data_IF_310930658232
#
_entry.id   IF_310930658232
#
_cell.length_a   1.000
_cell.length_b   1.000
_cell.length_c   1.000
_cell.angle_alpha   90.00
_cell.angle_beta   90.00
_cell.angle_gamma   90.00
#
_symmetry.space_group_name_H-M   'P 1'
#
loop_
_entity.id
_entity.type
_entity.pdbx_description
1 polymer ?
#
# COMPACT_ATOMS: atom_id res chain seq x y z
N UNK A 1 -25.25 -16.86 -23.65
CA UNK A 1 -24.46 -16.52 -24.39
C UNK A 1 -24.88 -15.05 -24.40
N UNK A 2 -24.71 -14.51 -23.24
CA UNK A 2 -24.81 -13.10 -23.25
C UNK A 2 -23.46 -12.31 -23.50
N UNK A 3 -23.70 -11.57 -24.40
CA UNK A 3 -22.96 -10.71 -25.32
C UNK A 3 -22.27 -9.45 -24.46
N UNK A 4 -21.36 -9.42 -24.14
CA UNK A 4 -20.86 -7.98 -22.84
C UNK A 4 -21.67 -6.97 -23.98
N UNK A 5 -22.74 -6.04 -23.68
CA UNK A 5 -23.52 -5.29 -23.99
C UNK A 5 -21.89 -3.89 -23.99
N UNK A 6 -21.76 -3.38 -25.31
CA UNK A 6 -20.90 -2.24 -25.61
C UNK A 6 -20.90 -1.75 -24.18
N UNK A 7 -20.67 -1.59 -22.91
CA UNK A 7 -20.46 -0.67 -22.64
C UNK A 7 -19.61 1.12 -22.75
N UNK A 8 -20.03 1.84 -23.14
CA UNK A 8 -19.81 3.30 -23.63
C UNK A 8 -18.51 4.10 -22.67
N UNK A 9 -17.50 4.41 -23.18
CA UNK A 9 -16.92 5.15 -22.95
C UNK A 9 -16.66 5.67 -21.84
N UNK A 10 -17.97 6.11 -21.45
CA UNK A 10 -17.68 6.87 -20.26
C UNK A 10 -17.54 5.37 -18.74
N UNK A 11 -18.31 4.37 -19.50
CA UNK A 11 -18.33 3.12 -18.03
C UNK A 11 -16.96 2.54 -18.02
N UNK A 12 -15.87 2.77 -18.61
CA UNK A 12 -14.43 2.44 -19.09
C UNK A 12 -14.25 3.48 -18.30
N UNK A 13 -13.84 4.16 -18.26
CA UNK A 13 -13.30 5.55 -17.46
C UNK A 13 -13.78 5.12 -15.82
N UNK A 14 -15.12 5.12 -15.86
CA UNK A 14 -15.66 4.69 -14.12
C UNK A 14 -14.77 3.60 -13.75
N UNK A 15 -14.29 2.78 -14.44
CA UNK A 15 -13.74 1.45 -14.09
C UNK A 15 -12.33 1.58 -13.39
N UNK A 16 -12.04 2.55 -14.80
CA UNK A 16 -10.32 2.42 -14.61
C UNK A 16 -10.27 3.37 -13.18
N UNK A 17 -10.92 4.39 -13.40
CA UNK A 17 -10.76 5.20 -11.33
C UNK A 17 -11.12 4.89 -10.46
N UNK A 18 -11.69 3.79 -10.64
CA UNK A 18 -12.53 3.15 -9.81
C UNK A 18 -11.28 1.94 -9.09
N UNK A 19 -10.67 1.30 -9.73
CA UNK A 19 -9.72 0.64 -10.13
C UNK A 19 -8.07 1.23 -9.42
N UNK A 20 -7.60 2.45 -9.73
CA UNK A 20 -6.91 3.48 -9.75
C UNK A 20 -6.63 3.47 -8.48
N UNK A 21 -8.06 4.54 -8.20
CA UNK A 21 -8.06 4.74 -6.53
C UNK A 21 -8.44 3.81 -5.51
N UNK A 22 -8.45 2.07 -5.80
CA UNK A 22 -8.56 1.14 -5.01
C UNK A 22 -6.81 0.67 -4.79
N UNK A 23 -6.33 0.40 -5.58
CA UNK A 23 -4.99 0.47 -6.01
C UNK A 23 -4.26 1.53 -5.26
N UNK A 24 -4.59 2.54 -5.70
CA UNK A 24 -3.51 3.74 -4.40
C UNK A 24 -4.12 3.70 -3.27
N UNK A 25 -5.10 3.49 -2.95
CA UNK A 25 -5.42 3.00 -1.41
C UNK A 25 -4.92 2.25 -0.64
N UNK A 26 -4.53 0.93 -1.69
CA UNK A 26 -3.70 0.16 -1.03
C UNK A 26 -2.64 -0.10 -0.55
N UNK A 27 -1.82 0.42 -1.72
CA UNK A 27 -0.31 0.89 -1.67
C UNK A 27 0.21 2.28 -0.55
N UNK A 28 -1.02 2.98 -0.91
CA UNK A 28 -0.31 3.98 0.19
C UNK A 28 -1.01 3.79 1.70
N UNK A 29 -1.55 2.82 2.09
CA UNK A 29 -2.40 2.44 3.22
C UNK A 29 -3.63 3.76 3.52
N UNK A 30 -3.56 4.42 2.43
CA UNK A 30 -4.71 5.53 2.62
C UNK A 30 -5.71 5.30 3.51
N UNK A 31 -6.37 5.99 4.35
CA UNK A 31 -7.17 5.95 4.88
C UNK A 31 -7.34 4.48 6.11
N UNK A 32 -6.31 4.06 6.06
CA UNK A 32 -6.40 1.81 6.90
C UNK A 32 -6.00 2.06 7.95
N UNK A 33 -5.91 3.16 8.40
CA UNK A 33 -5.46 3.17 9.62
C UNK A 33 -4.15 2.26 10.25
N UNK A 34 -3.12 1.59 9.25
CA UNK A 34 -2.41 0.73 9.26
C UNK A 34 -1.04 1.64 9.43
N UNK A 35 -0.81 2.79 8.53
CA UNK A 35 0.30 3.20 8.83
C UNK A 35 0.78 4.15 9.96
N UNK A 36 -0.24 4.68 10.71
CA UNK A 36 0.14 5.19 12.35
C UNK A 36 0.55 4.51 13.19
N UNK A 37 0.51 2.98 13.08
CA UNK A 37 1.08 2.22 14.12
C UNK A 37 2.71 1.62 13.66
N UNK A 38 3.01 2.17 12.19
CA UNK A 38 4.50 1.95 12.06
C UNK A 38 4.93 3.94 12.64
N UNK A 39 4.16 4.53 12.47
CA UNK A 39 4.46 5.85 12.89
C UNK A 39 4.36 6.23 14.55
N UNK A 40 3.48 5.48 14.93
CA UNK A 40 4.22 5.14 16.60
C UNK A 40 5.61 4.49 17.18
N UNK A 41 5.97 4.04 16.09
CA UNK A 41 6.79 3.58 16.50
C UNK A 41 8.50 4.71 16.77
N UNK A 42 8.20 5.49 15.86
CA UNK A 42 8.86 6.78 15.47
C UNK A 42 9.73 7.51 16.73
N UNK A 43 11.60 7.38 17.34
CA UNK A 43 11.44 8.59 17.73
C UNK A 43 11.65 10.15 18.03
N UNK A 44 10.35 10.47 18.61
CA UNK A 44 10.53 11.98 18.00
C UNK A 44 9.18 12.54 19.13
N UNK A 45 9.50 13.87 19.53
CA UNK A 45 8.26 14.11 20.74
C UNK A 45 7.15 15.27 19.92
N UNK A 46 7.27 15.38 17.99
CA UNK A 46 6.81 16.07 17.59
C UNK A 46 6.11 15.39 16.49
N UNK A 47 4.39 15.04 16.70
CA UNK A 47 4.04 14.55 15.94
C UNK A 47 3.92 15.43 14.85
N UNK A 48 3.65 16.36 14.25
CA UNK A 48 3.22 16.94 13.43
C UNK A 48 4.93 16.22 12.65
N UNK A 49 5.90 16.49 12.90
CA UNK A 49 7.42 16.28 12.04
C UNK A 49 6.84 14.87 11.70
N UNK A 50 6.18 13.92 12.28
CA UNK A 50 6.77 12.64 12.27
C UNK A 50 5.19 12.73 10.99
N UNK A 51 4.39 13.31 10.97
CA UNK A 51 3.36 13.06 9.95
C UNK A 51 3.92 13.79 8.34
N UNK A 52 4.43 14.79 8.93
CA UNK A 52 5.45 15.64 7.83
C UNK A 52 6.05 14.16 6.45
N UNK A 53 7.26 13.81 7.54
CA UNK A 53 7.97 12.79 7.14
C UNK A 53 6.99 11.16 6.19
N UNK A 54 5.91 10.77 6.76
CA UNK A 54 5.18 9.91 6.64
C UNK A 54 4.85 10.01 5.00
N UNK A 55 3.95 11.65 4.93
CA UNK A 55 3.59 12.18 4.02
C UNK A 55 4.87 11.58 2.36
N UNK A 56 5.91 11.93 3.05
CA UNK A 56 6.95 11.93 1.93
C UNK A 56 7.00 10.52 1.15
N UNK A 57 6.72 9.57 2.29
CA UNK A 57 7.00 8.18 1.81
C UNK A 57 5.42 8.22 0.59
N UNK A 58 4.32 8.67 0.89
CA UNK A 58 3.24 8.58 0.16
C UNK A 58 3.36 9.44 -1.43
N UNK A 59 4.31 10.38 -1.13
CA UNK A 59 5.02 10.75 -2.56
C UNK A 59 5.70 9.92 -3.03
N UNK A 60 6.56 9.38 -2.87
CA UNK A 60 7.79 8.86 -3.38
C UNK A 60 7.01 7.52 -3.84
N UNK A 61 5.98 6.46 -3.00
CA UNK A 61 5.43 5.67 -3.86
C UNK A 61 4.91 5.84 -4.85
N UNK A 62 3.61 7.36 -5.39
CA UNK A 62 2.74 6.95 -5.91
C UNK A 62 3.19 8.11 -7.15
N UNK A 63 3.75 9.36 -6.77
CA UNK A 63 3.94 10.34 -7.85
C UNK A 63 5.90 9.56 -8.83
N UNK A 64 6.43 8.97 -7.66
CA UNK A 64 7.65 8.68 -8.35
C UNK A 64 7.29 7.62 -9.28
N UNK A 65 7.83 6.22 -7.80
CA UNK A 65 7.71 4.63 -8.59
C UNK A 65 6.53 4.70 -9.50
N UNK A 66 5.20 4.91 -9.00
CA UNK A 66 4.29 4.38 -9.53
C UNK A 66 4.47 5.23 -11.18
N UNK A 67 4.57 6.82 -11.36
CA UNK A 67 4.59 6.91 -12.39
C UNK A 67 5.83 6.22 -13.24
N UNK A 68 6.95 5.98 -12.99
CA UNK A 68 7.96 5.68 -13.42
C UNK A 68 7.49 4.14 -14.26
N UNK A 69 6.88 3.24 -13.54
CA UNK A 69 6.44 2.03 -13.87
C UNK A 69 5.02 2.26 -14.89
N UNK A 70 4.37 2.85 -15.15
CA UNK A 70 3.38 3.46 -16.23
C UNK A 70 3.80 3.81 -16.48
N UNK A 71 4.67 4.88 -17.10
CA UNK A 71 5.63 5.27 -18.49
C UNK A 71 6.25 4.04 -18.89
N UNK A 72 7.02 3.15 -18.31
CA UNK A 72 7.59 2.24 -18.71
C UNK A 72 6.61 1.47 -19.48
N UNK A 73 5.29 1.22 -18.72
CA UNK A 73 4.34 0.46 -19.40
C UNK A 73 3.87 0.62 -20.67
N UNK A 74 3.61 2.49 -20.61
CA UNK A 74 2.86 2.84 -22.07
C UNK A 74 4.03 2.81 -23.28
N UNK A 75 5.50 3.25 -22.33
CA UNK A 75 6.42 3.76 -23.79
C UNK A 75 6.91 2.08 -24.21
N UNK A 76 6.64 1.27 -23.94
CA UNK A 76 7.22 -0.10 -24.36
C UNK A 76 5.92 -1.15 -24.91
N UNK A 77 4.55 -0.64 -25.13
CA UNK A 77 3.45 -0.66 -25.34
C UNK A 77 2.53 -2.47 -24.83
N UNK A 78 3.81 -2.81 -23.82
CA UNK A 78 3.28 -4.20 -22.65
C UNK A 78 2.09 -3.98 -22.77
N UNK A 79 1.39 -2.90 -22.38
CA UNK A 79 -0.21 -2.91 -22.01
C UNK A 79 -0.96 -3.69 -23.09
N UNK A 80 -0.98 -3.84 -24.42
CA UNK A 80 -1.44 -4.24 -24.75
C UNK A 80 -1.66 -5.82 -25.43
N UNK A 81 -0.54 -5.98 -24.49
CA UNK A 81 0.24 -7.71 -24.85
C UNK A 81 -0.83 -8.99 -24.47
N UNK A 82 -2.13 -8.56 -24.71
CA UNK A 82 -2.92 -9.58 -23.55
C UNK A 82 -2.26 -10.19 -22.21
N UNK A 83 -1.17 -9.64 -21.00
CA UNK A 83 -0.59 -9.80 -20.05
C UNK A 83 -1.34 -9.52 -19.06
N UNK A 84 -1.11 -10.13 -17.61
CA UNK A 84 -1.86 -9.30 -16.56
C UNK A 84 -0.81 -9.24 -15.59
N UNK A 85 -1.36 -8.31 -14.75
CA UNK A 85 -0.53 -8.15 -13.62
C UNK A 85 1.51 -7.74 -13.39
N UNK A 86 1.99 -8.90 -12.88
CA UNK A 86 3.34 -8.43 -12.67
C UNK A 86 3.84 -8.60 -14.15
N UNK A 87 3.50 -9.84 -15.34
CA UNK A 87 3.83 -10.04 -16.24
C UNK A 87 3.56 -9.37 -17.52
N UNK A 88 2.92 -8.00 -17.11
CA UNK A 88 3.04 -7.08 -17.97
C UNK A 88 4.26 -6.02 -17.63
N UNK A 89 4.99 -5.62 -16.17
CA UNK A 89 6.05 -5.36 -15.91
C UNK A 89 7.10 -5.80 -16.29
N UNK A 90 7.34 -7.19 -15.99
CA UNK A 90 8.24 -7.91 -16.28
C UNK A 90 8.24 -7.76 -18.10
N UNK A 91 7.56 -8.00 -19.17
CA UNK A 91 7.58 -7.40 -20.17
C UNK A 91 8.24 -5.72 -20.19
N UNK A 92 7.44 -4.99 -19.90
CA UNK A 92 8.32 -3.87 -19.88
C UNK A 92 9.67 -3.49 -19.58
N UNK A 93 9.80 -4.36 -18.84
CA UNK A 93 11.21 -3.73 -18.14
C UNK A 93 12.48 -5.49 -19.05
N UNK A 94 11.82 -5.97 -20.09
CA UNK A 94 12.60 -6.74 -21.06
C UNK A 94 12.72 -5.90 -22.05
N UNK A 95 11.91 -4.85 -22.71
CA UNK A 95 11.62 -4.36 -23.44
C UNK A 95 12.49 -3.07 -23.67
N UNK A 96 12.18 -1.98 -22.38
CA UNK A 96 12.96 -0.77 -22.11
C UNK A 96 14.39 -1.12 -21.59
N UNK A 97 15.02 -2.32 -21.03
CA UNK A 97 16.59 -1.73 -20.36
C UNK A 97 17.20 -2.56 -21.61
N UNK A 98 18.71 -1.94 -21.36
CA UNK A 98 19.56 -2.37 -22.40
C UNK A 98 20.51 -3.67 -21.38
N UNK A 99 19.29 -4.29 -21.08
CA UNK A 99 19.82 -5.83 -21.18
C UNK A 99 19.15 -6.84 -21.62
N UNK A 100 19.88 -8.16 -21.69
CA UNK A 100 19.02 -9.63 -22.09
C UNK A 100 18.01 -9.46 -21.11
N UNK A 101 17.36 -10.62 -22.04
CA UNK A 101 15.63 -10.62 -21.13
C UNK A 101 15.44 -11.23 -19.81
N UNK A 102 16.28 -12.26 -19.94
CA UNK A 102 16.75 -12.91 -19.04
C UNK A 102 17.58 -12.41 -17.35
N UNK A 103 18.19 -11.05 -17.57
CA UNK A 103 18.60 -10.42 -16.51
C UNK A 103 17.94 -9.20 -16.69
N UNK A 104 17.39 -8.86 -17.06
CA UNK A 104 16.35 -7.68 -17.20
C UNK A 104 14.83 -8.18 -15.75
N UNK A 105 14.61 -9.50 -16.30
CA UNK A 105 13.88 -10.61 -16.09
C UNK A 105 13.90 -10.75 -14.07
N UNK A 106 15.61 -11.29 -13.84
CA UNK A 106 15.85 -11.79 -13.07
C UNK A 106 15.82 -10.22 -12.05
N UNK A 107 16.51 -9.40 -12.33
CA UNK A 107 16.57 -8.17 -11.53
C UNK A 107 15.40 -7.61 -11.00
N UNK A 108 14.24 -7.92 -11.99
CA UNK A 108 12.61 -7.38 -11.64
C UNK A 108 12.09 -8.63 -10.05
N UNK A 109 12.59 -9.78 -10.59
CA UNK A 109 11.92 -11.00 -9.81
C UNK A 109 12.87 -11.09 -8.19
N UNK A 110 14.26 -10.35 -8.56
CA UNK A 110 14.81 -10.16 -6.81
C UNK A 110 14.29 -9.05 -5.93
N UNK A 111 13.76 -7.43 -7.05
CA UNK A 111 13.08 -6.34 -6.38
C UNK A 111 12.18 -7.05 -5.69
N UNK A 112 11.55 -7.57 -6.75
CA UNK A 112 9.83 -7.89 -6.28
C UNK A 112 9.55 -9.24 -4.72
N UNK A 113 10.61 -10.15 -4.75
CA UNK A 113 11.13 -10.66 -3.55
C UNK A 113 11.11 -10.00 -2.18
N UNK A 114 12.09 -9.03 -2.19
CA UNK A 114 12.39 -8.38 -1.55
C UNK A 114 11.41 -6.89 -1.18
N UNK A 115 10.86 -6.86 -1.80
CA UNK A 115 9.70 -5.64 -1.65
C UNK A 115 8.67 -6.61 -1.40
N UNK A 116 8.06 -8.50 -1.84
CA UNK A 116 7.01 -8.96 -0.93
C UNK A 116 7.63 -9.43 1.14
N UNK A 117 8.78 -9.86 0.79
CA UNK A 117 9.22 -10.08 2.21
C UNK A 117 9.03 -9.00 3.10
N UNK A 118 9.56 -7.69 2.85
CA UNK A 118 9.30 -6.38 3.13
C UNK A 118 8.13 -6.07 3.91
N UNK A 119 6.79 -6.58 2.84
CA UNK A 119 5.19 -6.22 3.05
C UNK A 119 4.90 -6.98 4.06
N UNK A 120 5.49 -8.75 4.06
CA UNK A 120 5.20 -9.81 4.82
C UNK A 120 5.35 -9.11 6.52
N UNK A 121 6.33 -8.89 6.72
CA UNK A 121 6.72 -8.17 7.85
C UNK A 121 6.62 -7.30 7.86
N UNK A 122 5.98 -6.52 7.40
CA UNK A 122 5.35 -4.69 7.66
C UNK A 122 3.87 -5.30 8.21
N UNK A 123 3.01 -6.37 7.50
CA UNK A 123 2.11 -6.48 8.00
C UNK A 123 1.81 -7.23 8.97
N UNK A 124 2.65 -8.13 9.19
CA UNK A 124 3.03 -9.14 10.64
C UNK A 124 2.62 -8.05 11.84
N UNK A 125 3.96 -7.10 11.50
CA UNK A 125 4.10 -6.13 13.03
C UNK A 125 3.01 -5.67 12.82
N UNK A 126 2.04 -4.66 12.24
CA UNK A 126 0.88 -4.15 12.29
C UNK A 126 -0.31 -4.92 12.79
N UNK A 127 -0.36 -6.25 12.60
CA UNK A 127 -1.06 -7.05 13.03
C UNK A 127 -1.09 -7.86 14.85
N UNK A 128 0.26 -7.64 14.75
CA UNK A 128 1.03 -8.19 16.06
C UNK A 128 0.55 -7.49 17.23
N UNK A 129 0.46 -5.90 16.60
CA UNK A 129 0.80 -4.74 17.34
C UNK A 129 -1.33 -4.76 18.08
N UNK A 130 -1.81 -4.42 16.88
CA UNK A 130 -3.38 -4.38 17.60
C UNK A 130 -3.83 -6.20 18.09
N UNK A 131 -2.81 -7.21 18.06
CA UNK A 131 -3.60 -8.35 18.64
C UNK A 131 -2.84 -8.06 20.29
N UNK A 132 -2.14 -7.89 20.23
CA UNK A 132 -1.53 -7.41 21.42
C UNK A 132 -1.81 -6.13 22.32
N UNK A 133 -2.87 -5.29 21.72
CA UNK A 133 -3.78 -4.17 22.63
C UNK A 133 -5.07 -4.85 23.25
N UNK A 134 -5.68 -5.71 21.56
CA UNK A 134 -6.88 -6.47 22.31
C UNK A 134 -6.82 -7.23 23.03
N UNK A 135 -5.49 -7.60 23.27
CA UNK A 135 -5.34 -9.07 23.91
C UNK A 135 -4.92 -9.07 25.21
N UNK A 136 -4.49 -7.79 25.57
CA UNK A 136 -3.43 -7.00 26.83
C UNK A 136 -2.25 -7.59 27.07
N UNK A 137 -1.79 -8.16 25.50
CA UNK A 137 -0.42 -8.67 25.53
C UNK A 137 0.05 -10.12 25.92
N UNK A 138 -0.96 -11.13 26.04
CA UNK A 138 -0.86 -12.43 26.66
C UNK A 138 -0.20 -12.99 25.64
N UNK A 139 1.14 -13.39 25.70
CA UNK A 139 1.93 -13.79 24.51
C UNK A 139 1.27 -15.16 24.26
N UNK A 140 0.35 -15.98 24.41
CA UNK A 140 -0.01 -17.09 23.99
C UNK A 140 -0.38 -17.59 22.57
N UNK A 141 -1.61 -15.97 22.78
CA UNK A 141 -2.12 -15.25 22.06
C UNK A 141 -0.96 -15.02 20.34
N UNK A 142 -0.85 -14.09 20.95
CA UNK A 142 0.62 -13.74 20.08
C UNK A 142 1.25 -15.12 19.03
N UNK A 143 1.57 -15.82 19.88
CA UNK A 143 2.45 -17.27 18.98
C UNK A 143 1.51 -17.82 18.27
N UNK A 144 0.38 -18.14 19.12
CA UNK A 144 -1.00 -18.70 18.32
C UNK A 144 -1.41 -18.17 16.71
N UNK A 145 -1.28 -16.52 17.00
CA UNK A 145 -1.77 -15.95 15.83
C UNK A 145 -0.37 -15.79 14.80
N UNK A 146 0.65 -15.61 14.89
CA UNK A 146 2.22 -15.68 14.32
C UNK A 146 2.08 -17.31 13.23
N UNK A 147 1.62 -18.32 14.11
CA UNK A 147 2.07 -19.54 13.19
C UNK A 147 0.77 -19.67 12.22
N UNK A 148 -0.69 -19.25 12.75
CA UNK A 148 -1.46 -19.04 11.70
C UNK A 148 -1.40 -17.72 10.57
N UNK A 149 -0.65 -16.51 11.22
CA UNK A 149 0.18 -15.73 9.68
C UNK A 149 1.12 -16.30 8.92
N UNK A 150 2.01 -17.22 9.12
CA UNK A 150 2.95 -18.26 8.14
C UNK A 150 2.01 -19.03 7.75
N UNK A 151 1.20 -19.91 8.39
CA UNK A 151 0.26 -20.74 7.34
C UNK A 151 -0.81 -20.27 6.19
N UNK A 152 -1.05 -18.56 6.39
CA UNK A 152 -1.75 -18.01 5.72
C UNK A 152 -0.95 -17.22 4.37
N UNK A 153 0.32 -16.87 4.70
CA UNK A 153 1.31 -16.64 3.84
C UNK A 153 1.81 -17.71 2.79
N UNK A 154 1.56 -18.93 3.64
CA UNK A 154 2.30 -20.18 2.78
C UNK A 154 0.77 -20.48 2.21
N UNK A 155 -0.36 -20.55 2.27
CA UNK A 155 -1.60 -20.44 1.57
C UNK A 155 -1.57 -19.57 0.43
N UNK A 156 -0.94 -18.41 0.65
CA UNK A 156 -1.47 -16.90 -0.43
C UNK A 156 -1.35 -17.86 -1.89
N UNK A 157 -0.03 -17.90 -2.03
CA UNK A 157 1.08 -18.69 -3.64
C UNK A 157 -0.72 -19.42 -4.45
N UNK A 158 -1.22 -20.30 -3.48
CA UNK A 158 -2.26 -21.41 -4.70
C UNK A 158 -3.62 -20.53 -4.40
N UNK A 159 -3.98 -19.63 -4.16
CA UNK A 159 -5.01 -18.51 -4.39
C UNK A 159 -5.22 -18.24 -5.81
N UNK A 160 -6.69 -18.06 -6.36
CA UNK A 160 -5.97 -17.31 -7.24
C UNK A 160 -6.13 -15.81 -7.27
N UNK A 161 -5.52 -14.92 -8.02
CA UNK A 161 -5.47 -13.21 -7.94
C UNK A 161 -6.18 -12.91 -7.40
N UNK A 162 -7.47 -13.29 -8.81
CA UNK A 162 -8.62 -12.16 -8.42
C UNK A 162 -9.69 -13.03 -6.76
N UNK A 163 -9.22 -13.99 -6.18
CA UNK A 163 -9.60 -14.08 -4.68
C UNK A 163 -9.21 -13.51 -4.17
N UNK A 164 -7.79 -13.66 -4.11
CA UNK A 164 -6.97 -12.68 -3.21
C UNK A 164 -7.26 -11.05 -3.17
N UNK A 165 -7.66 -10.42 -4.39
CA UNK A 165 -7.79 -9.08 -4.32
C UNK A 165 -9.32 -8.67 -3.70
N UNK A 166 -10.34 -9.97 -3.62
CA UNK A 166 -11.06 -9.81 -3.48
C UNK A 166 -11.07 -9.45 -2.05
N UNK A 167 -10.67 -10.44 -1.65
CA UNK A 167 -10.65 -10.63 0.64
C UNK A 167 -10.13 -9.50 0.73
N UNK A 168 -8.72 -9.08 0.15
CA UNK A 168 -8.09 -7.78 0.42
C UNK A 168 -9.25 -6.67 -0.07
N UNK A 169 -9.97 -6.43 -0.62
CA UNK A 169 -10.42 -4.83 -1.17
C UNK A 169 -11.47 -5.13 0.45
N UNK A 170 -12.42 -6.34 0.62
CA UNK A 170 -13.29 -6.72 1.52
C UNK A 170 -12.34 -5.90 2.85
N UNK A 171 -11.29 -6.53 3.18
CA UNK A 171 -10.57 -6.49 4.43
C UNK A 171 -10.44 -4.66 4.48
N UNK A 172 -9.68 -4.21 3.55
CA UNK A 172 -9.46 -2.54 3.40
C UNK A 172 -10.55 -1.87 3.73
N UNK A 173 -11.86 -2.33 3.45
CA UNK A 173 -13.42 -1.77 3.71
C UNK A 173 -13.33 -1.41 4.91
N UNK A 174 -13.63 -2.39 5.22
CA UNK A 174 -13.68 -2.75 7.03
C UNK A 174 -12.63 -1.97 7.88
N UNK A 175 -11.66 -1.75 7.48
CA UNK A 175 -10.64 -0.98 8.12
C UNK A 175 -10.35 0.35 7.64
N UNK A 176 -11.05 0.82 6.63
CA UNK A 176 -11.49 2.34 6.64
C UNK A 176 -12.77 2.88 6.99
N UNK A 177 -13.45 2.24 7.50
CA UNK A 177 -14.61 2.47 8.19
C UNK A 177 -14.88 3.24 9.37
N UNK A 178 -13.82 2.46 10.55
CA UNK A 178 -13.39 2.70 12.18
C UNK A 178 -12.16 4.26 11.77
N UNK A 179 -11.37 3.98 11.01
CA UNK A 179 -10.39 4.72 10.84
C UNK A 179 -10.57 5.99 10.13
N UNK A 180 -11.58 6.14 9.37
CA UNK A 180 -12.16 7.71 8.86
C UNK A 180 -13.46 8.39 10.07
N UNK A 181 -13.70 7.60 11.02
CA UNK A 181 -14.80 7.90 12.29
C UNK A 181 -13.04 8.85 12.77
N UNK A 182 -12.09 7.85 13.41
CA UNK A 182 -11.18 8.64 14.27
C UNK A 182 -10.79 9.80 13.59
N UNK A 183 -10.75 9.56 11.64
CA UNK A 183 -10.09 10.98 11.42
C UNK A 183 -10.84 12.21 11.33
N UNK A 184 -12.05 11.72 11.46
CA UNK A 184 -13.11 12.82 11.44
C UNK A 184 -13.22 13.47 12.64
N UNK A 185 -13.06 12.81 13.65
CA UNK A 185 -13.50 13.66 15.19
C UNK A 185 -12.07 14.02 15.37
N UNK A 186 -10.68 13.48 14.99
CA UNK A 186 -9.20 14.03 15.64
C UNK A 186 -9.35 15.68 14.51
N UNK A 187 -9.57 15.77 13.43
CA UNK A 187 -9.55 16.65 12.94
C UNK A 187 -9.38 18.02 13.59
N UNK A 188 -10.12 18.77 14.35
CA UNK A 188 -9.71 19.78 15.54
C UNK A 188 -8.25 19.85 16.20
N UNK A 189 -7.73 18.34 16.20
CA UNK A 189 -6.77 17.99 17.31
C UNK A 189 -5.90 18.35 16.30
N UNK A 190 -5.44 17.29 14.93
CA UNK A 190 -4.83 17.57 14.02
C UNK A 190 -4.46 19.17 13.44
N UNK A 191 -5.89 20.13 13.20
CA UNK A 191 -5.45 21.33 13.12
C UNK A 191 -4.88 22.24 14.08
N UNK A 192 -5.11 21.87 15.45
CA UNK A 192 -4.48 22.53 16.27
C UNK A 192 -3.01 22.15 16.80
N UNK A 193 -2.29 21.32 16.53
CA UNK A 193 -0.97 20.38 16.94
C UNK A 193 -0.21 20.99 15.51
N UNK A 194 -0.76 21.10 14.24
CA UNK A 194 -0.04 21.50 13.19
C UNK A 194 0.39 22.90 13.24
N UNK A 195 -1.12 23.79 13.94
CA UNK A 195 -0.66 25.53 13.89
C UNK A 195 0.52 25.44 15.21
N UNK A 196 0.36 25.35 16.13
CA UNK A 196 1.56 25.27 17.34
C UNK A 196 2.68 24.95 16.53
N UNK A 197 2.79 23.34 16.23
CA UNK A 197 4.14 23.60 15.63
C UNK A 197 4.62 24.57 14.29
N UNK A 198 4.16 24.72 13.60
CA UNK A 198 4.48 26.08 12.65
C UNK A 198 4.48 27.25 13.13
N UNK A 199 3.78 27.97 14.42
CA UNK A 199 4.44 29.16 14.74
C UNK A 199 5.52 28.91 15.90
N UNK A 200 6.08 27.44 16.38
CA UNK A 200 7.19 27.22 17.40
C UNK A 200 8.28 27.04 15.64
N UNK A 201 8.29 26.92 14.85
CA UNK A 201 9.67 26.54 13.75
C UNK A 201 9.46 28.20 13.35
N UNK A 202 8.46 29.25 12.87
CA UNK A 202 8.29 30.38 12.51
C UNK A 202 9.43 31.00 13.90
N UNK A 203 8.96 30.84 15.16
CA UNK A 203 9.78 31.30 16.45
C UNK A 203 11.49 30.85 16.77
N UNK A 204 11.73 30.23 15.62
CA UNK A 204 12.80 29.46 15.71
C UNK A 204 12.86 28.36 17.07
N UNK A 205 11.75 28.22 17.89
CA UNK A 205 11.81 27.39 19.25
C UNK A 205 12.30 26.26 19.19
N UNK A 206 12.21 25.71 17.67
CA UNK A 206 12.35 24.17 17.20
C UNK A 206 12.79 23.91 15.77
N UNK A 207 14.17 23.17 15.87
CA UNK A 207 14.50 23.12 14.39
C UNK A 207 13.92 21.80 13.46
#
# INVERSE_FOLDING_TARGET
>A
RDQPRSRGLGDVYKRQMQKGIARGIFSNEAGLGSAPIAAAAARTNEPVRQGLVSMTATFIDTIIICSITGIAIVLTGAYDMGLEGVAVTTKAFQLGLPFPDGVASFILMLCLVFFAFTTILGWDYYSERCLEYLTNGKKKCIKAYRWIYILCVFIGPYMTVSAVWTIADIFNGLMAIPNLIALVALNGVVAKETKDYLDRIKKKEID
#
